data_IF_916338502328
#
_entry.id   IF_916338502328
#
_cell.length_a   1.000
_cell.length_b   1.000
_cell.length_c   1.000
_cell.angle_alpha   90.00
_cell.angle_beta   90.00
_cell.angle_gamma   90.00
#
_symmetry.space_group_name_H-M   'P 1'
#
loop_
_entity.id
_entity.type
_entity.pdbx_description
1 polymer ?
#
# COMPACT_ATOMS: atom_id res chain seq x y z
N UNK A 1 -22.22 -26.76 -14.80
CA UNK A 1 -22.32 -27.90 -14.68
C UNK A 1 -22.89 -28.31 -13.11
N UNK A 2 -23.57 -28.87 -13.28
CA UNK A 2 -25.17 -28.99 -12.08
C UNK A 2 -25.26 -30.43 -12.22
N UNK A 3 -24.94 -31.08 -11.42
CA UNK A 3 -25.63 -32.57 -11.29
C UNK A 3 -26.57 -32.43 -10.34
N UNK A 4 -27.66 -32.37 -10.98
CA UNK A 4 -28.91 -32.96 -10.15
C UNK A 4 -29.34 -33.96 -9.50
N UNK A 5 -29.09 -34.56 -8.61
CA UNK A 5 -29.21 -35.61 -7.90
C UNK A 5 -30.91 -35.65 -7.45
N UNK A 6 -31.85 -36.22 -8.43
CA UNK A 6 -33.10 -36.79 -7.81
C UNK A 6 -33.04 -38.07 -7.04
N UNK A 7 -32.88 -38.07 -5.61
CA UNK A 7 -33.65 -39.83 -5.47
C UNK A 7 -35.11 -39.31 -5.40
N UNK A 8 -35.53 -40.37 -6.36
CA UNK A 8 -36.46 -40.77 -6.73
C UNK A 8 -37.21 -42.07 -5.19
N UNK A 9 -37.91 -41.73 -4.34
CA UNK A 9 -38.74 -42.86 -3.59
C UNK A 9 -39.62 -43.18 -3.92
N UNK A 10 -40.05 -44.58 -4.48
CA UNK A 10 -40.66 -44.89 -5.16
C UNK A 10 -41.56 -45.93 -3.97
N UNK A 11 -42.59 -45.53 -3.77
CA UNK A 11 -43.59 -46.20 -2.23
C UNK A 11 -44.56 -47.08 -3.35
N UNK A 12 -44.01 -48.64 -3.30
CA UNK A 12 -44.84 -49.64 -3.81
C UNK A 12 -45.70 -49.83 -2.86
N UNK A 13 -46.95 -49.75 -2.68
CA UNK A 13 -48.24 -50.71 -2.36
C UNK A 13 -48.47 -51.84 -2.88
N UNK A 14 -48.08 -52.66 -2.75
CA UNK A 14 -48.85 -54.30 -2.62
C UNK A 14 -50.16 -54.63 -2.39
N UNK A 15 -51.05 -55.09 -3.52
CA UNK A 15 -51.95 -55.87 -2.77
C UNK A 15 -51.98 -56.86 -2.52
N UNK A 16 -52.91 -57.41 -1.17
CA UNK A 16 -52.80 -58.86 -0.79
C UNK A 16 -53.09 -59.81 -1.99
N UNK A 17 -52.62 -61.22 -1.87
CA UNK A 17 -53.51 -62.35 -2.39
C UNK A 17 -53.35 -63.15 -1.63
N UNK A 18 -53.81 -64.03 -0.80
CA UNK A 18 -53.79 -64.62 0.24
C UNK A 18 -53.52 -66.73 -0.80
N UNK A 19 -52.75 -66.99 0.52
CA UNK A 19 -52.02 -68.01 -0.04
C UNK A 19 -51.27 -68.41 1.93
N UNK A 20 -51.26 -69.49 2.28
CA UNK A 20 -50.53 -69.82 3.31
C UNK A 20 -49.33 -69.98 3.30
N UNK A 21 -48.49 -68.86 3.32
CA UNK A 21 -47.44 -68.58 3.58
C UNK A 21 -46.82 -68.08 4.96
N UNK A 22 -46.09 -68.24 5.96
CA UNK A 22 -45.65 -67.83 7.00
C UNK A 22 -45.63 -66.25 6.91
N UNK A 23 -46.16 -65.81 7.33
CA UNK A 23 -46.08 -64.41 7.31
C UNK A 23 -45.66 -63.18 8.94
N UNK A 24 -44.96 -64.27 9.54
CA UNK A 24 -44.42 -64.25 10.64
C UNK A 24 -42.61 -63.14 10.26
N UNK A 25 -42.17 -64.30 9.57
CA UNK A 25 -40.96 -63.99 8.68
C UNK A 25 -41.00 -62.67 7.92
N UNK A 26 -42.05 -62.42 6.75
CA UNK A 26 -42.33 -61.17 6.08
C UNK A 26 -41.97 -59.92 7.15
N UNK A 27 -42.85 -60.20 8.38
CA UNK A 27 -43.05 -59.17 9.47
C UNK A 27 -41.89 -58.86 9.81
N UNK A 28 -41.23 -59.98 10.42
CA UNK A 28 -40.15 -59.68 11.33
C UNK A 28 -38.99 -59.17 10.60
N UNK A 29 -38.59 -59.03 8.57
CA UNK A 29 -37.58 -58.37 8.25
C UNK A 29 -38.08 -57.17 8.08
N UNK A 30 -39.59 -56.60 7.63
CA UNK A 30 -39.87 -55.86 7.64
C UNK A 30 -39.67 -54.66 8.64
N UNK A 31 -39.71 -55.26 10.32
CA UNK A 31 -39.48 -54.95 11.58
C UNK A 31 -37.98 -54.46 11.50
N UNK A 32 -37.14 -55.38 10.74
CA UNK A 32 -35.66 -54.81 10.92
C UNK A 32 -35.29 -54.15 9.54
N UNK A 33 -35.51 -53.69 8.98
CA UNK A 33 -35.28 -53.20 8.14
C UNK A 33 -35.94 -51.41 8.12
N UNK A 34 -37.18 -51.48 8.89
CA UNK A 34 -37.82 -50.08 9.25
C UNK A 34 -36.56 -49.40 10.49
N UNK A 35 -35.94 -50.84 11.45
CA UNK A 35 -35.16 -50.15 12.36
C UNK A 35 -33.80 -49.59 11.68
N UNK A 36 -32.73 -49.86 10.74
CA UNK A 36 -32.05 -49.59 10.29
C UNK A 36 -32.42 -48.66 9.16
N UNK A 37 -33.29 -48.23 8.87
CA UNK A 37 -33.56 -47.02 8.06
C UNK A 37 -33.90 -45.75 9.02
N UNK A 38 -34.45 -46.37 10.42
CA UNK A 38 -34.89 -45.11 11.18
C UNK A 38 -33.23 -44.88 12.43
N UNK A 39 -32.05 -45.86 12.01
CA UNK A 39 -31.23 -45.62 12.80
C UNK A 39 -30.22 -44.30 11.61
N UNK A 40 -30.45 -45.48 10.24
CA UNK A 40 -29.83 -44.29 9.48
C UNK A 40 -30.12 -42.96 9.04
N UNK A 41 -31.58 -42.44 9.28
CA UNK A 41 -32.15 -41.52 9.15
C UNK A 41 -31.31 -40.81 10.73
N UNK A 42 -31.61 -41.07 11.77
CA UNK A 42 -30.86 -40.34 13.11
C UNK A 42 -28.90 -40.21 12.60
N UNK A 43 -28.78 -40.89 11.96
CA UNK A 43 -27.01 -40.53 11.80
C UNK A 43 -27.06 -39.44 10.66
N UNK A 44 -27.80 -39.74 9.66
CA UNK A 44 -28.33 -38.84 8.63
C UNK A 44 -28.42 -37.10 9.29
N UNK A 45 -29.27 -37.07 10.16
CA UNK A 45 -29.53 -35.82 10.87
C UNK A 45 -28.30 -35.58 11.42
N UNK A 46 -27.86 -36.38 12.65
CA UNK A 46 -26.45 -36.12 13.06
C UNK A 46 -25.06 -35.67 12.24
N UNK A 47 -25.10 -35.44 11.01
CA UNK A 47 -23.82 -35.75 10.06
C UNK A 47 -24.63 -34.04 9.85
N UNK A 48 -26.02 -33.74 9.02
CA UNK A 48 -26.59 -32.80 8.72
C UNK A 48 -26.34 -31.69 9.63
N UNK A 49 -26.42 -31.90 10.97
CA UNK A 49 -26.75 -30.36 12.19
C UNK A 49 -24.99 -30.41 12.24
N UNK A 50 -24.09 -31.48 12.43
CA UNK A 50 -22.72 -31.05 12.30
C UNK A 50 -22.00 -30.31 11.15
N UNK A 51 -22.71 -30.37 10.36
CA UNK A 51 -22.57 -30.03 9.05
C UNK A 51 -22.78 -28.02 9.27
N UNK A 52 -24.26 -28.36 9.45
CA UNK A 52 -24.59 -27.13 9.59
C UNK A 52 -23.83 -26.15 10.41
N UNK A 53 -23.24 -26.37 11.48
CA UNK A 53 -22.63 -25.77 12.56
C UNK A 53 -21.26 -25.56 12.31
N UNK A 54 -20.36 -26.15 11.47
CA UNK A 54 -19.33 -25.87 10.52
C UNK A 54 -18.91 -24.44 9.07
N UNK A 55 -20.78 -25.04 9.01
CA UNK A 55 -21.10 -24.12 8.11
C UNK A 55 -21.13 -22.42 8.45
N UNK A 56 -21.58 -22.33 9.83
CA UNK A 56 -22.64 -21.49 10.45
C UNK A 56 -20.79 -20.78 11.00
N UNK A 57 -20.14 -21.48 11.53
CA UNK A 57 -18.48 -21.10 11.92
C UNK A 57 -17.71 -20.53 10.69
N UNK A 58 -17.83 -20.82 9.30
CA UNK A 58 -17.44 -20.81 8.74
C UNK A 58 -17.74 -19.38 7.92
N UNK A 59 -18.83 -18.79 8.00
CA UNK A 59 -19.85 -17.94 7.48
C UNK A 59 -19.31 -17.00 8.73
N UNK A 60 -18.99 -17.15 9.90
CA UNK A 60 -18.30 -15.92 11.54
C UNK A 60 -16.78 -15.58 10.64
N UNK A 61 -16.42 -16.54 10.36
CA UNK A 61 -14.89 -16.47 9.97
C UNK A 61 -14.94 -15.90 8.85
N UNK A 62 -15.08 -15.58 7.84
CA UNK A 62 -15.28 -14.85 6.38
C UNK A 62 -15.68 -13.23 6.93
N UNK A 63 -16.95 -13.63 7.16
CA UNK A 63 -17.26 -12.11 7.97
C UNK A 63 -15.99 -11.20 8.60
N UNK A 64 -15.24 -11.80 9.57
CA UNK A 64 -14.41 -11.42 10.20
C UNK A 64 -13.20 -10.91 9.18
N UNK A 65 -12.87 -12.00 8.32
CA UNK A 65 -11.93 -11.49 7.08
C UNK A 65 -12.36 -10.28 5.96
N UNK A 66 -13.48 -10.48 6.34
CA UNK A 66 -13.69 -9.35 5.20
C UNK A 66 -14.02 -8.47 6.17
N UNK A 67 -14.04 -7.92 7.28
CA UNK A 67 -14.05 -6.84 8.41
C UNK A 67 -12.49 -6.17 8.11
N UNK A 68 -11.40 -7.32 8.66
CA UNK A 68 -10.20 -7.35 8.82
C UNK A 68 -9.46 -6.65 7.17
N UNK A 69 -10.32 -7.09 6.18
CA UNK A 69 -9.76 -6.53 4.80
C UNK A 69 -10.48 -4.99 4.85
N UNK A 70 -11.06 -4.58 4.78
CA UNK A 70 -11.78 -3.87 4.28
C UNK A 70 -11.28 -2.20 5.86
N UNK A 71 -11.02 -2.79 6.82
CA UNK A 71 -9.70 -2.13 8.08
C UNK A 71 -9.06 -2.04 7.19
N UNK A 72 -7.72 -2.91 7.08
CA UNK A 72 -6.74 -3.04 6.32
C UNK A 72 -6.71 -1.83 4.88
N UNK A 73 -7.98 -2.18 4.15
CA UNK A 73 -8.09 -1.15 2.69
C UNK A 73 -8.21 0.09 2.90
N UNK A 74 -8.44 0.70 3.91
CA UNK A 74 -9.19 1.82 4.46
C UNK A 74 -7.78 2.53 5.09
N UNK A 75 -6.65 1.83 6.32
CA UNK A 75 -5.47 2.17 6.47
C UNK A 75 -4.45 2.30 5.28
N UNK A 76 -4.59 1.31 4.44
CA UNK A 76 -3.70 1.46 3.24
C UNK A 76 -3.59 3.00 2.38
N UNK A 77 -5.11 3.44 2.37
CA UNK A 77 -5.42 4.82 1.41
C UNK A 77 -5.45 5.64 2.49
N UNK A 78 -5.31 5.81 4.22
CA UNK A 78 -4.76 6.87 4.37
C UNK A 78 -3.28 6.85 4.43
N UNK A 79 -2.69 6.11 4.49
CA UNK A 79 -1.22 6.10 4.12
C UNK A 79 -0.60 6.56 2.92
N UNK A 80 -1.60 6.21 1.45
CA UNK A 80 -1.54 6.66 0.63
C UNK A 80 -1.22 8.07 0.38
N UNK A 81 -2.37 8.44 0.54
CA UNK A 81 -2.71 10.11 1.02
C UNK A 81 -1.24 10.96 1.99
N UNK A 82 -1.49 10.49 3.08
CA UNK A 82 -0.26 10.77 3.46
C UNK A 82 1.19 10.86 3.24
N UNK A 83 1.33 9.61 2.10
CA UNK A 83 2.66 9.89 1.20
C UNK A 83 2.16 10.25 -0.04
N UNK A 84 1.35 10.89 -0.75
CA UNK A 84 0.73 11.97 -1.44
C UNK A 84 1.27 13.52 -1.14
N UNK A 85 0.73 13.74 0.31
CA UNK A 85 0.91 14.42 0.81
C UNK A 85 2.60 15.46 0.91
N UNK A 86 2.90 14.28 1.78
CA UNK A 86 4.42 14.51 1.71
C UNK A 86 5.20 14.35 0.64
N UNK A 87 5.27 13.49 -0.76
CA UNK A 87 5.82 13.87 -1.87
C UNK A 87 5.37 15.35 -2.50
N UNK A 88 3.60 16.20 -1.88
CA UNK A 88 3.52 17.55 -2.76
C UNK A 88 4.63 18.74 -1.48
N UNK A 89 4.66 18.40 -0.26
CA UNK A 89 5.35 18.93 0.31
C UNK A 89 7.04 18.84 -0.05
N UNK A 90 7.57 17.88 -0.23
CA UNK A 90 8.95 17.67 -0.71
C UNK A 90 9.26 18.62 -2.36
N UNK A 91 8.41 18.46 -3.00
CA UNK A 91 8.67 19.02 -3.85
C UNK A 91 8.53 20.46 -4.28
N UNK A 92 7.65 21.14 -3.29
CA UNK A 92 7.00 22.47 -3.04
C UNK A 92 8.82 23.25 -2.36
N UNK A 93 8.83 21.68 -1.38
CA UNK A 93 10.41 22.49 -0.42
C UNK A 93 11.56 22.55 -1.64
N UNK A 94 11.81 21.96 -2.31
CA UNK A 94 12.71 21.27 -3.46
C UNK A 94 12.50 22.99 -4.86
N UNK A 95 11.47 23.33 -5.23
CA UNK A 95 11.13 24.66 -6.02
C UNK A 95 11.68 25.89 -4.83
N UNK A 96 11.35 26.07 -3.81
CA UNK A 96 11.16 26.95 -2.78
C UNK A 96 12.72 27.46 -2.54
N UNK A 97 13.45 26.01 -2.55
CA UNK A 97 14.68 26.36 -2.58
C UNK A 97 15.84 26.26 -3.43
N UNK A 98 15.21 26.02 -4.53
CA UNK A 98 15.51 26.61 -6.13
C UNK A 98 15.71 28.12 -6.19
N UNK A 99 14.83 28.75 -5.93
CA UNK A 99 14.13 29.70 -5.93
C UNK A 99 14.91 30.91 -4.85
N UNK A 100 15.10 30.17 -3.83
CA UNK A 100 15.83 30.91 -2.79
C UNK A 100 17.67 30.69 -3.42
N UNK A 101 17.50 29.94 -3.94
CA UNK A 101 19.58 29.68 -4.14
C UNK A 101 19.94 30.98 -5.72
N UNK A 102 18.83 30.48 -6.44
CA UNK A 102 18.86 31.60 -7.51
C UNK A 102 18.72 33.11 -7.09
N UNK A 103 18.72 33.38 -6.55
CA UNK A 103 17.87 34.80 -5.77
C UNK A 103 18.90 35.25 -5.44
N UNK A 104 19.96 34.34 -4.37
CA UNK A 104 21.24 34.34 -3.29
C UNK A 104 22.32 34.79 -4.63
N UNK A 105 22.12 33.49 -5.90
CA UNK A 105 23.63 33.81 -7.21
C UNK A 105 23.31 35.35 -7.63
N UNK A 106 21.94 35.93 -7.72
CA UNK A 106 21.32 36.99 -8.61
C UNK A 106 22.48 38.04 -7.71
N UNK A 107 22.28 37.51 -6.20
CA UNK A 107 22.53 38.73 -5.20
C UNK A 107 24.39 38.80 -5.19
N UNK A 108 24.97 37.80 -5.30
CA UNK A 108 26.48 37.56 -5.61
C UNK A 108 27.09 38.10 -7.07
N UNK A 109 26.21 37.78 -8.01
CA UNK A 109 26.30 38.65 -9.54
C UNK A 109 26.41 40.09 -9.31
N UNK A 110 25.72 40.70 -8.54
CA UNK A 110 25.78 42.12 -8.62
C UNK A 110 26.80 42.86 -7.46
N UNK A 111 26.77 41.94 -6.69
CA UNK A 111 28.16 42.32 -5.60
C UNK A 111 29.38 42.39 -6.56
N UNK A 112 29.39 41.40 -7.18
CA UNK A 112 30.86 41.36 -8.20
C UNK A 112 30.29 42.60 -9.46
N UNK A 113 29.48 42.87 -9.75
CA UNK A 113 29.23 43.67 -11.02
C UNK A 113 29.71 45.19 -10.28
N UNK A 114 29.49 45.68 -8.78
CA UNK A 114 29.78 46.47 -7.63
C UNK A 114 31.22 46.21 -7.65
N UNK A 115 31.90 45.34 -7.41
CA UNK A 115 33.16 45.21 -7.24
C UNK A 115 34.40 45.28 -8.49
N UNK A 116 33.53 45.10 -9.29
CA UNK A 116 34.27 45.61 -10.48
C UNK A 116 34.40 46.79 -10.78
N UNK A 117 33.48 47.49 -10.69
CA UNK A 117 33.60 48.93 -10.58
C UNK A 117 34.67 49.68 -9.58
N UNK A 118 35.36 49.22 -8.23
CA UNK A 118 36.11 49.92 -8.03
C UNK A 118 37.86 49.79 -8.64
N UNK A 119 38.64 50.36 -8.67
CA UNK A 119 39.55 50.18 -9.36
C UNK A 119 41.39 50.30 -8.48
N UNK A 120 41.27 49.41 -6.98
CA UNK A 120 41.68 48.93 -6.59
C UNK A 120 42.41 47.93 -6.68
N UNK A 121 43.56 47.28 -6.86
CA UNK A 121 44.45 46.10 -7.03
C UNK A 121 43.35 44.75 -6.20
N UNK A 122 43.66 44.57 -4.99
CA UNK A 122 42.83 43.93 -4.09
C UNK A 122 41.84 43.59 -4.68
N UNK A 123 40.69 44.30 -4.95
CA UNK A 123 39.08 44.26 -5.22
C UNK A 123 39.41 43.23 -6.64
N UNK A 124 40.30 43.97 -7.03
CA UNK A 124 40.33 43.04 -8.68
C UNK A 124 40.30 41.69 -8.73
N UNK A 125 41.59 41.52 -7.75
CA UNK A 125 42.15 40.27 -7.64
C UNK A 125 41.39 39.20 -6.71
N UNK A 126 40.40 39.91 -5.98
CA UNK A 126 39.10 38.81 -5.26
C UNK A 126 38.05 39.12 -5.91
N UNK A 127 37.91 39.70 -7.24
CA UNK A 127 36.75 39.52 -8.04
C UNK A 127 37.05 38.52 -8.87
N UNK A 128 38.17 38.50 -9.48
CA UNK A 128 38.46 37.28 -10.21
C UNK A 128 38.08 35.64 -9.26
N UNK A 129 39.02 36.01 -8.55
CA UNK A 129 38.59 34.06 -7.31
C UNK A 129 36.74 34.57 -7.18
N UNK A 130 36.12 35.37 -6.74
CA UNK A 130 34.63 35.17 -6.80
C UNK A 130 34.13 34.88 -7.56
N UNK A 131 34.44 35.15 -8.93
CA UNK A 131 34.21 35.13 -10.40
C UNK A 131 34.11 33.44 -10.45
N UNK A 132 34.87 32.67 -10.58
CA UNK A 132 35.41 31.58 -10.56
C UNK A 132 34.64 30.43 -9.26
N UNK A 133 34.20 30.97 -7.98
CA UNK A 133 33.35 30.25 -7.30
C UNK A 133 32.10 30.50 -7.72
N UNK A 134 31.71 31.47 -8.17
CA UNK A 134 30.16 31.71 -8.73
C UNK A 134 30.19 30.97 -10.12
N UNK A 135 30.59 30.56 -10.98
CA UNK A 135 31.07 30.01 -12.24
C UNK A 135 30.14 27.97 -11.49
N UNK A 136 31.36 28.14 -10.23
CA UNK A 136 31.18 26.82 -9.77
C UNK A 136 29.79 26.64 -9.08
N UNK A 137 29.45 27.42 -8.82
CA UNK A 137 27.44 27.92 -8.08
C UNK A 137 26.71 27.57 -9.07
N UNK A 138 26.82 28.08 -10.18
CA UNK A 138 26.09 27.93 -11.75
C UNK A 138 25.79 26.47 -11.99
N UNK A 139 27.03 25.84 -12.01
CA UNK A 139 27.66 24.78 -12.61
C UNK A 139 26.76 23.52 -11.21
N UNK A 140 26.47 23.99 -10.14
CA UNK A 140 26.57 23.38 -9.71
C UNK A 140 24.50 23.07 -9.13
N UNK A 141 24.32 24.20 -9.68
CA UNK A 141 22.77 24.47 -10.14
C UNK A 141 21.98 23.92 -10.92
N UNK A 142 22.69 23.85 -12.23
CA UNK A 142 22.58 23.21 -13.17
C UNK A 142 22.49 21.48 -13.04
N UNK A 143 22.86 21.27 -12.46
CA UNK A 143 23.11 19.69 -12.42
C UNK A 143 22.05 19.29 -10.66
N UNK A 144 21.53 20.52 -10.40
CA UNK A 144 20.57 19.64 -9.32
C UNK A 144 19.56 18.59 -8.86
N UNK A 145 19.59 17.96 -8.34
CA UNK A 145 19.11 16.45 -7.92
C UNK A 145 17.44 17.03 -7.63
N UNK A 146 16.68 15.71 -7.37
CA UNK A 146 15.64 15.98 -7.49
C UNK A 146 15.88 15.79 -5.72
N UNK A 147 14.42 16.31 -4.59
CA UNK A 147 14.59 16.80 -3.76
C UNK A 147 14.56 15.17 -2.71
N UNK A 148 13.97 14.36 -3.64
CA UNK A 148 13.75 13.11 -3.16
C UNK A 148 14.99 12.14 -3.22
N UNK A 149 15.93 12.55 -3.90
CA UNK A 149 17.51 11.91 -4.05
C UNK A 149 18.26 11.72 -2.80
N UNK A 150 18.67 10.68 -2.77
CA UNK A 150 19.40 10.43 -1.50
C UNK A 150 20.90 11.47 -1.51
N UNK A 151 21.31 12.25 -3.23
CA UNK A 151 22.16 12.98 -3.35
C UNK A 151 22.09 14.71 -2.24
N UNK A 152 20.97 14.56 -2.19
CA UNK A 152 19.97 15.95 -2.00
C UNK A 152 20.69 17.12 -0.88
N UNK A 153 21.07 15.84 0.15
CA UNK A 153 21.56 16.62 1.49
C UNK A 153 22.87 16.81 1.33
N UNK A 154 23.64 16.16 0.62
CA UNK A 154 24.91 16.76 0.26
C UNK A 154 25.32 18.17 -0.78
N UNK A 155 24.32 17.84 -1.63
CA UNK A 155 23.97 18.63 -2.94
C UNK A 155 23.67 20.27 -1.96
N UNK A 156 22.75 20.41 -1.06
CA UNK A 156 22.58 21.29 -0.37
C UNK A 156 23.00 21.99 0.16
N UNK A 157 24.12 20.80 1.51
CA UNK A 157 25.23 21.55 1.83
C UNK A 157 26.45 22.26 1.23
N UNK A 158 26.82 21.65 -0.17
CA UNK A 158 28.17 21.96 -0.83
C UNK A 158 27.67 23.73 -1.35
N UNK A 159 26.02 23.83 -1.90
CA UNK A 159 25.94 24.83 -2.25
C UNK A 159 25.93 25.87 -0.93
N UNK A 160 25.18 25.64 0.33
CA UNK A 160 24.96 26.41 1.06
C UNK A 160 26.56 26.54 1.41
N UNK A 161 27.50 26.05 1.65
CA UNK A 161 28.75 26.34 2.39
C UNK A 161 29.59 27.16 1.45
N UNK A 162 29.60 26.80 -0.05
CA UNK A 162 29.94 27.81 -1.23
C UNK A 162 29.73 29.23 -1.07
N UNK A 163 28.23 29.30 -0.67
CA UNK A 163 28.07 30.41 -0.59
C UNK A 163 28.33 31.31 0.64
N UNK A 164 28.04 30.45 2.01
CA UNK A 164 28.41 31.19 3.16
C UNK A 164 30.15 31.51 2.97
N UNK A 165 31.00 31.09 2.27
CA UNK A 165 32.04 30.75 2.12
C UNK A 165 32.69 32.67 1.04
N UNK A 166 32.08 32.64 -0.12
CA UNK A 166 31.70 33.93 -0.76
C UNK A 166 31.43 35.13 0.04
N UNK A 167 30.73 35.22 0.73
CA UNK A 167 29.42 35.96 1.45
C UNK A 167 30.80 36.35 2.57
N UNK A 168 31.22 35.63 3.52
CA UNK A 168 32.71 36.08 4.27
C UNK A 168 33.49 36.55 3.83
N UNK A 169 34.14 36.26 2.68
CA UNK A 169 35.24 36.65 2.24
C UNK A 169 35.11 38.43 1.51
N UNK A 170 33.78 38.39 0.98
CA UNK A 170 33.10 39.91 0.24
C UNK A 170 33.13 40.37 1.60
N UNK A 171 32.80 40.29 2.98
CA UNK A 171 32.96 41.24 3.82
C UNK A 171 33.78 41.76 4.60
N UNK A 172 34.64 41.28 3.79
CA UNK A 172 36.47 41.14 4.61
C UNK A 172 37.03 42.03 3.38
N UNK A 173 36.22 42.84 2.16
CA UNK A 173 36.65 43.70 1.61
C UNK A 173 36.25 44.99 1.79
#
# INVERSE_FOLDING_TARGET
>A
MTTSNYVLIFVALVTAACGSKDNSTDTDQAGKDLRAAQSAVSEQRSEIEATADEVERRKREVIKQQQELADKQAALAAEREKLGSAQGTLAEAGTAYRAAVTERLAKLDAALAHLATKTDAAAKDAAAGFKARRDQLASLLANMPAPADAAWAAYTKDVDTTFDAIERDLGRL
#
